data_IF_836328429410
#
_entry.id   IF_836328429410
#
_cell.length_a   1.000
_cell.length_b   1.000
_cell.length_c   1.000
_cell.angle_alpha   90.00
_cell.angle_beta   90.00
_cell.angle_gamma   90.00
#
_symmetry.space_group_name_H-M   'P 1'
#
loop_
_entity.id
_entity.type
_entity.pdbx_description
1 polymer ?
#
# COMPACT_ATOMS: atom_id res chain seq x y z
N UNK A 1 5.12 12.98 0.84
CA UNK A 1 4.88 11.30 -0.07
C UNK A 1 5.30 11.61 -1.66
N UNK A 2 4.86 12.26 -2.31
CA UNK A 2 4.78 12.39 -3.79
C UNK A 2 6.28 12.18 -4.54
N UNK A 3 6.93 13.15 -4.17
CA UNK A 3 8.82 13.37 -4.45
C UNK A 3 9.54 12.20 -4.07
N UNK A 4 8.60 11.22 -3.29
CA UNK A 4 9.54 10.09 -3.07
C UNK A 4 8.61 8.62 -4.01
N UNK A 5 7.51 8.63 -3.97
CA UNK A 5 7.20 7.90 -4.82
C UNK A 5 7.45 8.26 -6.55
N UNK A 6 7.81 9.63 -7.31
CA UNK A 6 8.35 10.29 -8.12
C UNK A 6 9.61 9.29 -8.14
N UNK A 7 10.26 9.49 -7.48
CA UNK A 7 11.93 8.84 -7.12
C UNK A 7 12.13 7.34 -7.30
N UNK A 8 10.87 6.65 -6.77
CA UNK A 8 11.08 5.43 -6.78
C UNK A 8 10.28 5.15 -8.16
N UNK A 9 9.35 5.28 -8.79
CA UNK A 9 9.11 5.28 -10.29
C UNK A 9 9.90 5.63 -11.00
N UNK A 10 10.93 6.30 -11.04
CA UNK A 10 12.18 6.75 -11.71
C UNK A 10 12.96 5.72 -11.80
N UNK A 11 13.42 5.20 -10.74
CA UNK A 11 13.83 3.80 -10.62
C UNK A 11 13.41 2.50 -11.16
N UNK A 12 12.56 2.34 -10.84
CA UNK A 12 11.42 1.13 -11.25
C UNK A 12 10.45 0.92 -12.25
N UNK A 13 10.14 1.98 -12.34
CA UNK A 13 8.96 2.07 -13.56
C UNK A 13 7.68 2.06 -13.13
N UNK A 14 7.17 2.08 -12.15
CA UNK A 14 5.87 1.25 -12.01
C UNK A 14 4.29 1.10 -12.79
N UNK A 15 4.24 0.53 -12.64
CA UNK A 15 2.86 -0.12 -14.07
C UNK A 15 1.64 -0.40 -13.77
N UNK A 16 1.38 -0.36 -12.31
CA UNK A 16 -0.03 -0.60 -11.29
C UNK A 16 0.29 0.06 -10.00
N UNK A 17 -0.45 0.59 -9.77
CA UNK A 17 -0.75 0.68 -8.14
C UNK A 17 -2.11 0.41 -7.51
N UNK A 18 -1.83 -0.70 -6.11
CA UNK A 18 -2.87 -0.90 -5.54
C UNK A 18 -3.07 -0.70 -4.07
N UNK A 19 -3.94 -0.20 -3.87
CA UNK A 19 -4.11 0.85 -2.21
C UNK A 19 -5.31 -0.14 -2.02
N UNK A 20 -5.68 0.03 -0.36
CA UNK A 20 -6.31 -0.44 0.40
C UNK A 20 -7.84 0.51 0.30
N UNK A 21 -7.45 1.66 -0.37
CA UNK A 21 -9.09 2.64 -0.08
C UNK A 21 -9.34 3.10 1.30
N UNK A 22 -8.51 2.97 1.98
CA UNK A 22 -8.13 3.76 3.43
C UNK A 22 -7.73 5.43 3.42
N UNK A 23 -8.11 6.25 4.45
CA UNK A 23 -7.90 7.68 4.16
C UNK A 23 -6.85 7.99 4.62
N UNK A 24 -5.73 9.01 3.54
CA UNK A 24 -4.35 9.30 3.98
C UNK A 24 -3.52 8.44 2.67
N UNK A 25 -2.88 8.10 3.09
CA UNK A 25 -1.71 7.78 2.51
C UNK A 25 -2.41 6.49 1.13
N UNK A 26 -2.98 5.90 1.22
CA UNK A 26 -3.46 5.05 0.07
C UNK A 26 -4.43 6.26 -0.80
N UNK A 27 -5.12 7.21 -0.31
CA UNK A 27 -5.96 8.15 -1.68
C UNK A 27 -4.63 8.72 -2.10
N UNK A 28 -3.82 9.23 -1.41
CA UNK A 28 -2.56 10.24 -2.19
C UNK A 28 -1.87 9.44 -3.22
N UNK A 29 -1.63 7.82 -2.86
CA UNK A 29 -0.54 7.36 -3.79
C UNK A 29 -1.80 6.83 -5.29
N UNK A 30 -3.22 6.88 -4.89
CA UNK A 30 -3.94 6.88 -6.06
C UNK A 30 -4.14 8.17 -7.00
N UNK A 31 -3.86 9.33 -6.36
CA UNK A 31 -4.40 10.71 -6.99
C UNK A 31 -2.64 10.95 -7.76
N UNK A 32 -1.61 10.05 -6.90
CA UNK A 32 -0.47 10.70 -7.57
C UNK A 32 -0.43 9.58 -8.99
N UNK A 33 -0.58 8.20 -8.67
CA UNK A 33 -0.49 7.11 -9.98
C UNK A 33 -1.56 7.47 -11.06
N UNK A 34 -2.81 8.11 -10.59
CA UNK A 34 -3.77 8.99 -11.35
C UNK A 34 -2.86 10.15 -12.29
N UNK A 35 -2.35 11.30 -11.32
CA UNK A 35 -1.28 12.20 -12.42
C UNK A 35 -0.04 11.86 -13.05
N UNK A 36 0.39 10.57 -12.63
CA UNK A 36 1.56 10.18 -13.62
C UNK A 36 0.85 8.83 -14.70
N UNK A 37 -0.86 9.24 -15.20
CA UNK A 37 -0.93 7.96 -15.77
C UNK A 37 -0.99 6.11 -15.59
N UNK A 38 -0.50 6.61 -14.25
CA UNK A 38 -0.14 5.03 -13.62
C UNK A 38 -1.55 4.07 -13.41
N UNK A 39 -1.95 3.15 -13.93
CA UNK A 39 -3.04 2.63 -13.60
C UNK A 39 -3.25 2.06 -12.22
N UNK A 40 -4.48 2.01 -11.57
CA UNK A 40 -4.66 2.12 -10.08
C UNK A 40 -5.97 0.79 -9.79
N UNK A 41 -5.56 0.53 -8.77
CA UNK A 41 -7.13 -1.08 -8.16
C UNK A 41 -6.83 -0.24 -6.94
N UNK A 42 -7.87 -0.34 -6.62
CA UNK A 42 -8.71 0.11 -4.91
C UNK A 42 -9.10 -1.04 -4.45
N UNK A 43 -8.55 -1.42 -3.41
CA UNK A 43 -9.53 -3.15 -2.59
C UNK A 43 -9.67 -2.54 -0.82
N UNK A 44 -10.69 -1.64 -0.98
CA UNK A 44 -11.87 -1.89 0.17
C UNK A 44 -11.82 -2.78 0.83
N UNK A 45 -11.55 -2.83 2.51
CA UNK A 45 -11.71 -3.41 3.08
C UNK A 45 -13.37 -3.82 3.65
N UNK A 46 -13.82 -5.30 3.49
CA UNK A 46 -15.21 -6.05 4.00
C UNK A 46 -15.87 -5.87 5.44
N UNK A 47 -15.33 -4.67 6.12
CA UNK A 47 -15.48 -4.71 6.98
C UNK A 47 -17.15 -4.88 7.67
N UNK A 48 -18.07 -4.60 7.16
CA UNK A 48 -19.69 -5.38 7.19
C UNK A 48 -19.74 -6.90 7.32
N UNK A 49 -18.82 -7.35 6.50
CA UNK A 49 -18.61 -8.88 6.29
C UNK A 49 -17.58 -9.70 7.63
N UNK A 50 -16.26 -8.75 7.46
CA UNK A 50 -15.38 -9.84 8.49
C UNK A 50 -14.95 -9.24 9.65
N UNK A 51 -15.37 -7.69 10.04
CA UNK A 51 -15.47 -7.31 10.99
C UNK A 51 -13.95 -6.94 11.17
N UNK A 52 -13.72 -6.54 12.24
CA UNK A 52 -11.81 -6.55 12.73
C UNK A 52 -10.56 -7.33 11.86
N UNK A 53 -11.40 -8.72 11.13
CA UNK A 53 -10.15 -9.53 10.29
C UNK A 53 -10.39 -8.48 8.97
N UNK A 54 -11.56 -7.59 8.85
CA UNK A 54 -11.49 -7.35 7.05
C UNK A 54 -10.58 -6.76 6.74
N UNK A 55 -9.45 -6.31 7.45
CA UNK A 55 -8.13 -4.98 7.13
C UNK A 55 -7.14 -6.77 6.83
N UNK A 56 -6.80 -7.12 7.82
CA UNK A 56 -5.44 -8.64 7.62
C UNK A 56 -6.43 -9.24 6.36
N UNK A 57 -7.37 -10.03 5.90
CA UNK A 57 -7.65 -10.34 4.98
C UNK A 57 -7.78 -9.58 3.71
N UNK A 58 -8.07 -8.36 3.21
CA UNK A 58 -8.15 -7.30 2.26
C UNK A 58 -6.19 -7.39 1.93
N UNK A 59 -5.65 -7.09 3.22
CA UNK A 59 -4.03 -7.10 3.15
C UNK A 59 -4.01 -8.45 2.33
N UNK A 60 -3.92 -9.74 2.64
CA UNK A 60 -3.67 -10.30 2.27
C UNK A 60 -4.25 -11.26 0.62
N UNK A 61 -5.56 -10.19 0.70
CA UNK A 61 -5.79 -10.68 -1.04
C UNK A 61 -5.57 -9.80 -2.17
N UNK A 62 -4.44 -8.33 -1.52
CA UNK A 62 -4.29 -7.64 -2.64
C UNK A 62 -2.90 -8.06 -3.14
N UNK A 63 -1.93 -8.74 -1.98
CA UNK A 63 -0.69 -9.38 -2.21
C UNK A 63 -0.60 -10.86 -2.89
N UNK A 64 -1.91 -11.79 -2.42
CA UNK A 64 -1.71 -12.75 -3.38
C UNK A 64 -2.48 -12.70 -4.60
N UNK A 65 -3.31 -11.44 -5.38
CA UNK A 65 -4.38 -11.73 -6.17
C UNK A 65 -2.86 -10.84 -7.50
N UNK A 66 -2.22 -9.47 -6.71
CA UNK A 66 -1.46 -8.22 -7.21
C UNK A 66 -0.37 -8.78 -7.57
N UNK A 67 0.16 -9.81 -6.63
CA UNK A 67 1.91 -9.90 -6.82
C UNK A 67 2.34 -8.99 -7.05
N UNK A 68 2.69 -8.25 -5.95
CA UNK A 68 3.42 -6.95 -6.24
C UNK A 68 5.17 -6.98 -6.05
N UNK A 69 5.85 -6.38 -6.55
CA UNK A 69 7.26 -6.53 -6.67
C UNK A 69 7.88 -5.65 -5.31
N UNK A 70 6.93 -4.82 -5.05
CA UNK A 70 7.17 -3.60 -3.98
C UNK A 70 5.85 -3.31 -2.99
N UNK A 71 6.30 -2.82 -1.79
CA UNK A 71 5.09 -2.71 -0.72
C UNK A 71 5.67 -1.43 -0.29
N UNK A 72 5.19 -0.19 -0.37
CA UNK A 72 5.56 0.91 -0.25
C UNK A 72 4.74 1.71 1.13
N UNK A 73 5.24 1.80 2.22
CA UNK A 73 4.51 1.88 3.49
C UNK A 73 4.52 3.76 3.83
N UNK A 74 3.57 4.07 4.32
CA UNK A 74 4.03 5.81 4.85
C UNK A 74 3.23 5.63 5.44
N UNK A 75 4.39 5.90 7.57
CA UNK A 75 3.59 5.63 8.52
C UNK A 75 3.82 7.21 9.51
N UNK A 76 2.51 7.56 9.48
CA UNK A 76 2.20 9.08 10.52
C UNK A 76 2.47 8.53 11.67
N UNK A 77 2.58 7.22 12.04
CA UNK A 77 2.68 6.99 13.67
C UNK A 77 3.48 5.66 13.84
N UNK A 78 4.64 5.41 14.84
CA UNK A 78 5.50 4.11 15.13
C UNK A 78 4.67 3.15 15.11
N UNK A 79 3.24 2.89 15.87
CA UNK A 79 2.37 1.58 15.71
C UNK A 79 1.30 1.57 15.02
N UNK A 80 1.38 0.98 13.89
CA UNK A 80 -0.21 0.92 12.97
C UNK A 80 -0.58 -0.53 12.07
N UNK A 81 -1.16 -1.04 13.07
CA UNK A 81 -1.01 -2.49 12.90
C UNK A 81 -2.07 -3.50 11.79
N UNK A 82 -2.50 -2.36 10.94
CA UNK A 82 -2.99 -2.24 9.49
C UNK A 82 -1.45 -2.97 8.51
N UNK A 83 -0.92 -1.55 8.71
CA UNK A 83 0.47 -1.48 8.66
C UNK A 83 1.32 -2.49 8.52
N UNK A 84 1.56 -2.80 9.48
CA UNK A 84 2.76 -3.72 10.09
C UNK A 84 2.35 -5.07 9.78
N UNK A 85 0.98 -5.07 9.79
CA UNK A 85 0.82 -6.55 8.96
C UNK A 85 0.89 -6.73 7.82
N UNK A 86 0.91 -5.92 6.69
CA UNK A 86 0.99 -5.61 5.67
C UNK A 86 2.77 -6.07 5.61
N UNK A 87 3.17 -5.33 5.71
CA UNK A 87 4.80 -5.11 6.08
C UNK A 87 4.99 -6.82 6.50
N UNK A 88 4.41 -7.61 7.62
CA UNK A 88 4.88 -8.71 7.64
C UNK A 88 5.01 -9.66 6.93
N UNK A 89 3.77 -9.17 6.31
CA UNK A 89 2.82 -10.70 5.22
C UNK A 89 3.32 -10.49 3.97
N UNK A 90 4.23 -9.24 3.42
CA UNK A 90 4.97 -8.57 2.11
C UNK A 90 6.33 -9.24 2.33
N UNK A 91 7.39 -9.61 3.50
CA UNK A 91 8.52 -9.89 3.63
C UNK A 91 8.35 -11.19 3.38
N UNK A 92 7.61 -11.60 4.25
CA UNK A 92 7.40 -13.21 4.57
C UNK A 92 7.36 -13.95 2.85
N UNK A 93 6.42 -13.23 2.10
CA UNK A 93 6.40 -13.41 0.61
C UNK A 93 7.99 -13.60 -0.43
N UNK A 94 8.78 -12.84 0.47
CA UNK A 94 9.77 -11.99 -0.61
C UNK A 94 9.43 -10.88 -1.24
N UNK A 95 8.77 -10.38 -1.33
CA UNK A 95 7.85 -8.52 -1.82
C UNK A 95 8.98 -8.12 -0.86
N UNK A 96 9.73 -6.99 -1.93
CA UNK A 96 10.35 -5.59 -1.59
C UNK A 96 9.65 -4.79 -0.38
N UNK A 97 9.87 -4.62 0.68
CA UNK A 97 9.19 -3.43 1.69
C UNK A 97 10.12 -2.30 1.39
N UNK A 98 9.60 -0.92 1.75
CA UNK A 98 10.04 0.41 2.05
C UNK A 98 9.28 0.97 2.72
N UNK A 99 9.76 1.73 3.83
CA UNK A 99 8.81 2.44 5.00
C UNK A 99 9.83 4.25 5.01
N UNK A 100 8.53 4.70 4.79
CA UNK A 100 8.50 5.89 5.15
C UNK A 100 8.03 6.59 6.23
N UNK A 101 8.99 6.56 7.47
CA UNK A 101 7.98 7.46 8.39
C UNK A 101 7.81 9.65 8.27
N UNK A 102 6.52 9.79 8.75
CA UNK A 102 6.46 10.92 8.58
C UNK A 102 6.45 11.35 9.58
N UNK A 103 7.04 12.80 9.84
CA UNK A 103 6.60 13.64 11.21
C UNK A 103 5.97 13.98 11.43
N UNK A 104 5.22 13.28 13.05
CA UNK A 104 4.04 13.49 13.86
C UNK A 104 3.91 15.60 13.26
#
# INVERSE_FOLDING_TARGET
MWTRLDALHADMGFTLVVTGGARGADNLADFWAVGKGIPTVEMPAKWDLYGRAAGPIRNKEMLDTHRPGLVVAFKDKPVSRGTDHMLDIATRAGVGTIVYNLPS
#
